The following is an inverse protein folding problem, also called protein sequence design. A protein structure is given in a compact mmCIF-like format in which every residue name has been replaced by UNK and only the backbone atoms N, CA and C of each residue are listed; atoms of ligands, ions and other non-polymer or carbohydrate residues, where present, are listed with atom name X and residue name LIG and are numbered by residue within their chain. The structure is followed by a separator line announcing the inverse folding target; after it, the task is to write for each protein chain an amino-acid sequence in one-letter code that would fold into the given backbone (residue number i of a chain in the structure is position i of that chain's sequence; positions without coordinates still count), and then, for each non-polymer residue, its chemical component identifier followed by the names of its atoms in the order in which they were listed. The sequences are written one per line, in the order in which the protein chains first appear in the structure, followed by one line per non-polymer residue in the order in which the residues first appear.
data_IF_733278041805
#
_entry.id   IF_733278041805
#
_cell.length_a   1.000
_cell.length_b   1.000
_cell.length_c   1.000
_cell.angle_alpha   90.00
_cell.angle_beta   90.00
_cell.angle_gamma   90.00
#
_symmetry.space_group_name_H-M   'P 1'
#
loop_
_entity.id
_entity.type
_entity.pdbx_description
1 polymer ?
#
# COMPACT_ATOMS: atom_id res chain seq x y z
N UNK A 1 -6.45 23.98 -10.32
CA UNK A 1 -7.27 24.00 -8.79
C UNK A 1 -7.96 22.44 -8.16
N UNK A 2 -7.02 21.84 -7.61
CA UNK A 2 -7.30 20.84 -6.55
C UNK A 2 -6.28 20.19 -5.40
N UNK A 3 -6.74 21.59 -4.57
CA UNK A 3 -6.60 21.50 -2.96
C UNK A 3 -7.19 20.52 -2.39
N UNK A 4 -7.26 19.25 -2.25
CA UNK A 4 -7.93 18.29 -1.20
C UNK A 4 -7.16 17.76 -0.17
N UNK A 5 -5.98 18.31 0.02
CA UNK A 5 -5.32 17.76 1.58
C UNK A 5 -4.83 18.58 2.46
N UNK A 6 -5.06 19.60 2.25
CA UNK A 6 -4.96 20.33 3.33
C UNK A 6 -5.45 20.33 4.93
N UNK A 7 -6.39 19.62 4.70
CA UNK A 7 -7.15 18.78 6.04
C UNK A 7 -7.31 17.44 5.94
N UNK A 8 -7.06 17.14 5.31
CA UNK A 8 -7.40 15.79 5.29
C UNK A 8 -6.46 14.41 6.08
N UNK A 9 -6.65 14.25 7.34
CA UNK A 9 -6.39 13.21 8.30
C UNK A 9 -5.80 11.49 7.88
N UNK A 10 -6.44 11.25 6.65
CA UNK A 10 -6.96 10.14 6.08
C UNK A 10 -5.72 9.63 6.44
N UNK A 11 -5.64 8.06 7.47
CA UNK A 11 -4.76 6.98 8.10
C UNK A 11 -4.21 6.56 6.78
N UNK A 12 -5.07 6.14 5.37
CA UNK A 12 -4.75 5.24 4.36
C UNK A 12 -5.61 6.18 3.10
N UNK A 13 -5.07 5.95 1.89
CA UNK A 13 -5.89 6.78 0.65
C UNK A 13 -5.78 5.04 -0.17
N UNK A 14 -6.27 5.78 -1.48
CA UNK A 14 -6.92 4.89 -2.15
C UNK A 14 -5.82 4.58 -3.33
N UNK A 15 -5.80 3.47 -4.02
CA UNK A 15 -4.63 3.06 -4.54
C UNK A 15 -4.15 3.65 -5.57
N UNK A 16 -5.05 4.53 -6.89
CA UNK A 16 -4.33 5.46 -7.57
C UNK A 16 -3.60 6.64 -7.03
N UNK A 17 -3.88 6.88 -5.56
CA UNK A 17 -2.71 7.76 -4.77
C UNK A 17 -1.27 7.03 -4.26
N UNK A 18 -1.70 6.01 -4.23
CA UNK A 18 -0.75 4.94 -3.19
C UNK A 18 0.24 5.06 -4.31
N UNK A 19 0.14 4.08 -5.62
CA UNK A 19 0.47 4.14 -7.08
C UNK A 19 1.40 5.25 -7.35
N UNK A 20 0.59 6.24 -7.71
CA UNK A 20 1.44 8.07 -7.97
C UNK A 20 2.75 8.31 -6.77
N UNK A 21 2.71 8.05 -5.58
CA UNK A 21 3.45 7.98 -4.30
C UNK A 21 4.40 7.18 -4.71
N UNK A 22 4.53 5.86 -5.05
CA UNK A 22 5.38 5.06 -5.15
C UNK A 22 6.10 4.92 -6.15
N UNK A 23 5.59 5.65 -7.08
CA UNK A 23 6.09 5.13 -8.87
C UNK A 23 5.57 4.39 -9.28
N UNK A 24 4.78 3.59 -9.03
CA UNK A 24 4.44 2.36 -9.93
C UNK A 24 3.02 1.82 -10.04
N UNK A 25 2.78 1.26 -11.42
CA UNK A 25 1.43 0.96 -11.36
C UNK A 25 0.29 0.97 -10.69
N UNK A 26 -0.41 1.46 -10.44
CA UNK A 26 -1.88 0.69 -9.65
C UNK A 26 -2.31 -0.77 -9.58
N UNK A 27 -1.79 -1.70 -11.14
CA UNK A 27 -1.96 -2.53 -11.01
C UNK A 27 -1.17 -3.47 -10.17
N UNK A 28 -0.13 -2.87 -10.33
CA UNK A 28 0.67 -3.87 -9.26
C UNK A 28 0.61 -3.76 -7.50
N UNK A 29 -0.51 -2.75 -7.05
CA UNK A 29 -0.65 -2.44 -5.49
C UNK A 29 -1.93 -3.66 -6.13
N UNK A 30 -2.71 -3.30 -6.83
CA UNK A 30 -3.83 -4.68 -6.53
C UNK A 30 -3.28 -6.41 -6.91
N UNK A 31 -2.39 -6.53 -7.51
CA UNK A 31 -1.50 -7.95 -7.30
C UNK A 31 -1.25 -8.15 -5.99
N UNK A 32 -0.31 -6.57 -5.48
CA UNK A 32 -0.23 -7.64 -3.81
C UNK A 32 -1.24 -7.49 -3.27
N UNK A 33 -2.18 -6.41 -2.98
CA UNK A 33 -3.14 -6.99 -2.06
C UNK A 33 -3.90 -8.29 -2.97
N UNK A 34 -3.89 -8.78 -4.00
CA UNK A 34 -4.52 -9.85 -4.08
C UNK A 34 -4.05 -11.42 -3.52
N UNK A 35 -2.35 -10.95 -3.98
CA UNK A 35 -1.04 -11.88 -3.88
C UNK A 35 -1.03 -12.08 -1.96
N UNK A 36 -1.49 -10.85 -1.28
CA UNK A 36 -0.72 -10.79 0.11
C UNK A 36 0.35 -11.19 0.61
N UNK A 37 1.86 -11.16 -0.40
CA UNK A 37 2.62 -10.90 -0.69
C UNK A 37 3.41 -10.03 -1.12
N UNK A 38 2.70 -8.55 -0.49
CA UNK A 38 3.20 -7.28 -0.62
C UNK A 38 4.43 -6.97 0.50
N UNK A 39 5.68 -5.89 -0.27
CA UNK A 39 5.98 -4.69 0.93
C UNK A 39 4.90 -4.36 1.89
N UNK A 40 3.89 -3.82 1.18
CA UNK A 40 2.73 -3.37 1.68
C UNK A 40 1.58 -3.90 1.95
N UNK A 41 0.73 -4.11 2.56
CA UNK A 41 -0.36 -4.83 3.27
C UNK A 41 -1.91 -3.40 2.62
N UNK A 42 -2.87 -3.81 2.11
CA UNK A 42 -3.69 -2.88 1.71
C UNK A 42 -5.41 -3.20 3.17
N UNK A 43 -5.32 -2.24 3.79
CA UNK A 43 -6.85 -2.27 4.90
C UNK A 43 -7.97 -1.82 3.84
N UNK A 44 -9.24 -2.95 3.89
CA UNK A 44 -10.34 -3.32 3.74
C UNK A 44 -10.83 -2.27 4.55
N UNK A 45 -11.30 -0.99 3.85
CA UNK A 45 -12.59 -0.34 4.50
C UNK A 45 -13.32 -0.12 3.52
N UNK A 46 -14.84 -0.42 4.56
CA UNK A 46 -15.75 -0.55 3.31
C UNK A 46 -15.81 -1.30 2.10
N UNK A 47 -15.03 -2.49 1.97
CA UNK A 47 -15.09 -3.61 1.26
C UNK A 47 -13.62 -2.03 -0.54
N UNK A 48 -13.16 -1.10 -0.11
CA UNK A 48 -12.66 -0.45 -0.66
C UNK A 48 -11.11 -0.93 0.01
N UNK A 49 -10.06 -1.22 -1.14
CA UNK A 49 -8.47 -1.35 -1.17
C UNK A 49 -8.19 0.45 -0.44
N UNK A 50 -7.59 0.34 0.90
CA UNK A 50 -7.08 1.74 1.23
C UNK A 50 -5.56 1.09 1.47
N UNK A 51 -4.71 1.83 1.20
CA UNK A 51 -3.31 1.70 1.25
C UNK A 51 -2.84 2.92 2.30
N UNK A 52 -2.07 2.31 3.71
CA UNK A 52 -1.54 3.13 5.08
C UNK A 52 -0.32 4.19 4.28
N UNK A 53 -0.78 5.35 4.55
CA UNK A 53 0.39 6.09 4.20
C UNK A 53 1.44 6.15 5.47
N UNK A 54 1.08 5.69 6.57
CA UNK A 54 2.35 5.48 7.16
C UNK A 54 3.44 4.50 6.72
N UNK A 55 2.81 3.22 6.34
CA UNK A 55 3.27 2.23 5.16
C UNK A 55 3.85 2.72 4.09
N UNK A 56 3.57 3.20 3.39
CA UNK A 56 3.96 3.72 2.48
C UNK A 56 5.16 4.82 3.07
N UNK A 57 4.94 5.69 4.16
CA UNK A 57 6.59 6.73 3.79
C UNK A 57 7.31 5.73 4.63
N UNK A 58 7.44 4.46 5.28
CA UNK A 58 8.15 3.54 5.74
C UNK A 58 9.12 3.07 4.51
N UNK A 59 8.07 2.78 3.70
CA UNK A 59 8.73 2.05 2.40
C UNK A 59 9.72 3.07 1.60
N UNK A 60 9.08 4.39 1.71
CA UNK A 60 10.03 5.44 1.39
C UNK A 60 11.22 5.32 1.87
N UNK A 61 11.29 5.65 3.03
CA UNK A 61 12.64 5.62 4.22
C UNK A 61 13.69 4.59 3.91
N UNK A 62 13.21 3.59 3.28
CA UNK A 62 14.03 2.37 3.54
C UNK A 62 14.06 1.50 4.31
N UNK A 63 13.11 1.71 5.30
CA UNK A 63 13.34 0.77 6.69
C UNK A 63 12.50 -0.06 6.66
N UNK A 64 13.18 -1.56 6.59
CA UNK A 64 12.79 -3.05 6.71
C UNK A 64 11.61 -2.93 7.59
N UNK A 65 10.60 -4.06 7.62
CA UNK A 65 9.21 -3.98 8.06
C UNK A 65 9.82 -5.23 8.86
N UNK A 66 9.59 -4.79 10.51
CA UNK A 66 10.34 -6.24 11.87
C UNK A 66 8.60 -6.73 11.32
N UNK A 67 8.01 -7.33 10.20
CA UNK A 67 7.07 -8.21 9.82
C UNK A 67 7.60 -9.00 8.46
N UNK A 68 8.56 -9.70 8.58
CA UNK A 68 8.71 -10.76 7.71
C UNK A 68 7.36 -11.60 7.46
N UNK A 69 6.50 -11.43 6.41
CA UNK A 69 5.36 -12.31 6.30
C UNK A 69 6.26 -13.70 5.45
N UNK A 70 5.67 -14.79 6.61
CA UNK A 70 6.18 -16.03 6.36
C UNK A 70 6.25 -16.71 5.18
N UNK A 71 7.18 -17.69 4.25
CA UNK A 71 7.14 -17.82 3.18
C UNK A 71 6.26 -18.55 2.77
N UNK A 72 5.34 -18.89 2.52
CA UNK A 72 3.95 -19.98 1.33
C UNK A 72 4.18 -19.90 -0.13
N UNK A 73 4.73 -20.11 -1.25
CA UNK A 73 4.04 -21.20 -1.82
C UNK A 73 5.37 -22.29 -2.50
N UNK A 74 5.38 -23.19 -2.66
CA UNK A 74 6.09 -24.02 -3.48
C UNK A 74 5.14 -24.15 -4.68
N UNK A 75 6.33 -24.65 -5.74
CA UNK A 75 5.85 -25.28 -7.12
C UNK A 75 6.88 -25.81 -7.64
N UNK A 76 6.80 -27.05 -7.21
CA UNK A 76 7.36 -28.58 -7.56
C UNK A 76 7.25 -28.55 -8.98
#
# INVERSE_FOLDING_TARGET
MQKLLENETRPAIPTGEAARLLGRRPQTLRLWACLENGPLRPVRVHGRLMWPVAEIRRLLEGKPNSQTPGAANGKA
#
